data_IF_156785463264
#
_entry.id   IF_156785463264
#
_cell.length_a   1.000
_cell.length_b   1.000
_cell.length_c   1.000
_cell.angle_alpha   90.00
_cell.angle_beta   90.00
_cell.angle_gamma   90.00
#
_symmetry.space_group_name_H-M   'P 1'
#
loop_
_entity.id
_entity.type
_entity.pdbx_description
1 polymer ?
#
# COMPACT_ATOMS: atom_id res chain seq x y z
N UNK A 1 -11.12 -1.44 12.20
CA UNK A 1 -10.68 -0.14 11.09
C UNK A 1 -9.82 -1.15 10.11
N UNK A 2 -8.72 -0.76 10.89
CA UNK A 2 -7.43 -1.56 9.69
C UNK A 2 -7.36 -2.68 9.22
N UNK A 3 -7.90 -3.99 10.47
CA UNK A 3 -8.40 -4.91 10.21
C UNK A 3 -9.56 -5.53 8.75
N UNK A 4 -10.40 -4.35 8.57
CA UNK A 4 -11.52 -4.61 7.28
C UNK A 4 -10.73 -4.30 6.28
N UNK A 5 -9.87 -3.16 6.14
CA UNK A 5 -8.99 -2.83 5.12
C UNK A 5 -8.01 -3.87 4.60
N UNK A 6 -7.53 -4.26 5.56
CA UNK A 6 -6.42 -5.60 5.42
C UNK A 6 -7.15 -6.85 4.40
N UNK A 7 -8.52 -7.15 5.04
CA UNK A 7 -9.19 -8.24 4.16
C UNK A 7 -10.12 -7.94 3.13
N UNK A 8 -10.55 -6.52 2.88
CA UNK A 8 -10.62 -5.81 1.58
C UNK A 8 -9.37 -5.90 0.57
N UNK A 9 -8.17 -5.49 1.07
CA UNK A 9 -7.14 -5.88 0.32
C UNK A 9 -6.95 -7.19 -0.36
N UNK A 10 -6.82 -8.15 0.57
CA UNK A 10 -6.48 -9.58 0.62
C UNK A 10 -7.87 -10.15 -0.48
N UNK A 11 -8.95 -9.58 -0.20
CA UNK A 11 -10.12 -10.43 -1.85
C UNK A 11 -9.88 -9.35 -2.69
N UNK A 12 -9.43 -8.06 -3.08
CA UNK A 12 -8.88 -7.41 -4.22
C UNK A 12 -7.88 -7.87 -5.10
N UNK A 13 -7.22 -8.99 -4.01
CA UNK A 13 -5.57 -9.04 -4.71
C UNK A 13 -5.78 -10.43 -5.24
N UNK A 14 -6.80 -11.31 -4.92
CA UNK A 14 -7.35 -12.89 -5.17
C UNK A 14 -7.93 -12.52 -6.48
N UNK A 15 -8.70 -11.55 -6.23
CA UNK A 15 -9.99 -11.08 -7.80
C UNK A 15 -9.07 -10.55 -8.67
N UNK A 16 -7.80 -9.71 -8.48
CA UNK A 16 -7.04 -9.44 -9.27
C UNK A 16 -6.09 -10.46 -9.87
N UNK A 17 -5.79 -11.44 -9.22
CA UNK A 17 -4.83 -12.83 -9.80
C UNK A 17 -5.80 -13.66 -10.33
N UNK A 18 -6.74 -13.97 -10.14
CA UNK A 18 -8.12 -14.71 -11.51
C UNK A 18 -8.85 -14.10 -12.15
N UNK A 19 -8.28 -12.76 -11.62
CA UNK A 19 -8.67 -11.74 -13.58
C UNK A 19 -7.86 -12.76 -14.87
N UNK A 20 -9.24 -12.65 -15.87
CA UNK A 20 -9.05 -13.33 -17.41
C UNK A 20 -7.88 -12.67 -17.59
N UNK A 21 -6.89 -13.25 -18.79
CA UNK A 21 -5.65 -12.24 -19.06
C UNK A 21 -6.00 -11.00 -19.77
N UNK A 22 -6.05 -10.52 -19.15
CA UNK A 22 -6.10 -8.89 -19.78
C UNK A 22 -5.78 -8.55 -21.16
N UNK A 23 -6.27 -8.45 -22.23
CA UNK A 23 -5.71 -7.45 -23.09
C UNK A 23 -5.31 -6.05 -22.40
N UNK A 24 -4.15 -6.09 -22.71
CA UNK A 24 -3.12 -4.73 -22.01
C UNK A 24 -4.34 -3.73 -22.40
N UNK A 25 -4.92 -2.97 -21.03
CA UNK A 25 -5.29 -1.74 -21.38
C UNK A 25 -6.79 -1.11 -21.78
N UNK A 26 -7.14 -1.80 -22.21
CA UNK A 26 -8.65 -1.11 -22.41
C UNK A 26 -10.01 -2.04 -21.21
N UNK A 27 -9.24 -2.99 -20.27
CA UNK A 27 -10.08 -3.53 -19.55
C UNK A 27 -10.51 -2.54 -18.14
N UNK A 28 -11.19 -1.47 -18.67
CA UNK A 28 -11.90 -0.78 -17.44
C UNK A 28 -11.90 -0.82 -15.82
N UNK A 29 -12.50 -2.54 -16.15
CA UNK A 29 -12.72 -2.82 -14.63
C UNK A 29 -11.41 -3.60 -13.61
N UNK A 30 -10.20 -3.92 -14.48
CA UNK A 30 -9.26 -4.37 -14.31
C UNK A 30 -8.65 -3.20 -13.53
N UNK A 31 -8.67 -2.00 -14.61
CA UNK A 31 -7.93 -0.96 -14.32
C UNK A 31 -8.70 -0.41 -12.58
N UNK A 32 -9.89 -0.57 -12.30
CA UNK A 32 -10.60 -0.10 -11.60
C UNK A 32 -10.26 -0.90 -10.32
N UNK A 33 -10.01 -2.29 -10.11
CA UNK A 33 -9.40 -3.11 -9.08
C UNK A 33 -8.00 -2.24 -8.83
N UNK A 34 -7.44 -2.37 -9.91
CA UNK A 34 -5.73 -1.93 -9.39
C UNK A 34 -5.87 -0.81 -8.68
N UNK A 35 -6.94 0.34 -9.08
CA UNK A 35 -6.96 1.67 -8.40
C UNK A 35 -7.28 1.40 -6.96
N UNK A 36 -8.79 0.67 -6.57
CA UNK A 36 -9.16 0.33 -5.42
C UNK A 36 -8.02 -0.46 -4.52
N UNK A 37 -7.46 -1.50 -4.58
CA UNK A 37 -6.12 -2.16 -4.09
C UNK A 37 -5.03 -0.90 -3.88
N UNK A 38 -4.49 -0.05 -4.73
CA UNK A 38 -3.73 0.75 -4.23
C UNK A 38 -3.87 2.12 -3.16
N UNK A 39 -5.46 2.39 -3.36
CA UNK A 39 -5.92 3.24 -2.47
C UNK A 39 -6.19 2.75 -0.90
N UNK A 40 -6.62 1.20 -1.00
CA UNK A 40 -6.70 0.67 0.13
C UNK A 40 -5.74 0.69 1.34
N UNK A 41 -4.43 0.15 0.16
CA UNK A 41 -3.01 0.24 0.35
C UNK A 41 -2.34 1.57 1.14
N UNK A 42 -2.44 3.05 0.70
CA UNK A 42 -1.83 4.06 1.00
C UNK A 42 -2.74 4.29 2.25
N UNK A 43 -4.01 4.55 2.18
CA UNK A 43 -4.79 4.62 3.47
C UNK A 43 -4.82 3.85 4.67
N UNK A 44 -4.23 2.55 3.99
CA UNK A 44 -3.90 1.73 5.31
C UNK A 44 -2.15 2.12 5.71
N UNK A 45 -1.16 2.49 5.28
CA UNK A 45 0.32 2.86 5.40
C UNK A 45 -0.04 4.27 6.07
N UNK A 46 -0.79 5.16 5.81
CA UNK A 46 -1.21 6.29 6.19
C UNK A 46 -1.69 6.42 7.47
N UNK A 47 -2.60 4.73 8.15
CA UNK A 47 -2.82 4.89 9.42
C UNK A 47 -1.60 4.62 10.23
N UNK A 48 -1.06 3.71 9.62
CA UNK A 48 -0.05 2.83 10.31
C UNK A 48 1.01 3.66 10.76
N UNK A 49 1.69 4.71 9.14
CA UNK A 49 2.52 5.54 9.78
C UNK A 49 2.58 6.65 10.79
N UNK A 50 1.09 7.10 11.37
CA UNK A 50 0.08 8.12 12.36
C UNK A 50 0.22 7.10 13.88
N UNK A 51 0.46 5.67 13.62
CA UNK A 51 0.57 5.32 14.70
C UNK A 51 1.93 4.75 14.80
N UNK A 52 3.20 4.29 13.74
CA UNK A 52 4.58 4.27 14.20
C UNK A 52 5.23 5.62 14.39
N UNK A 53 4.87 6.72 14.18
CA UNK A 53 5.67 7.71 14.12
C UNK A 53 4.80 8.46 15.75
N UNK A 54 5.59 7.90 16.64
CA UNK A 54 5.86 8.61 18.07
C UNK A 54 7.01 9.75 18.09
N UNK A 55 7.09 10.53 19.22
CA UNK A 55 8.55 11.37 19.09
C UNK A 55 9.24 10.77 19.08
N UNK A 56 9.32 9.37 19.60
CA UNK A 56 10.65 8.50 19.75
C UNK A 56 11.36 7.96 18.06
N UNK A 57 10.57 8.22 17.21
CA UNK A 57 10.90 8.18 15.65
C UNK A 57 11.64 8.97 15.39
N UNK A 58 12.44 10.08 16.09
CA UNK A 58 13.21 10.84 15.59
C UNK A 58 14.90 10.16 14.97
N UNK A 59 14.81 10.48 13.60
CA UNK A 59 16.18 9.89 13.14
C UNK A 59 17.32 10.93 13.60
N UNK A 60 18.46 9.99 14.74
CA UNK A 60 19.20 10.67 15.36
C UNK A 60 20.59 10.22 14.59
N UNK A 61 21.14 10.12 13.15
CA UNK A 61 21.87 9.99 12.27
C UNK A 61 22.23 11.69 11.81
N UNK A 62 23.61 12.18 12.22
CA UNK A 62 23.96 13.20 11.49
C UNK A 62 24.99 13.07 10.29
N UNK A 63 25.12 11.92 10.11
CA UNK A 63 26.25 11.55 8.94
C UNK A 63 27.22 11.50 9.23
N UNK A 64 27.79 11.21 10.51
CA UNK A 64 29.22 11.11 10.91
C UNK A 64 30.30 10.79 9.98
N UNK A 65 31.44 11.58 10.38
CA UNK A 65 32.51 12.04 9.13
C UNK A 65 33.40 10.49 8.81
N UNK A 66 32.88 9.74 8.10
CA UNK A 66 33.20 8.65 7.45
C UNK A 66 32.76 8.41 5.87
N UNK A 67 32.90 9.79 5.23
CA UNK A 67 32.97 9.50 4.04
C UNK A 67 34.10 9.22 3.40
N UNK A 68 34.83 8.37 3.51
CA UNK A 68 36.11 7.89 2.77
C UNK A 68 36.54 8.19 1.58
#
# INVERSE_FOLDING_TARGET
>A
MTTEMRRRIEALSLEIRSYPTPIARCDEQLAALLEERARLVAALAALEEREACGPDARWTNDGGMNAA
#
